data_IF_354804489748
#
_entry.id   IF_354804489748
#
_cell.length_a   1.000
_cell.length_b   1.000
_cell.length_c   1.000
_cell.angle_alpha   90.00
_cell.angle_beta   90.00
_cell.angle_gamma   90.00
#
_symmetry.space_group_name_H-M   'P 1'
#
loop_
_entity.id
_entity.type
_entity.pdbx_description
1 polymer ?
#
# COMPACT_ATOMS: atom_id res chain seq x y z
N UNK A 1 7.84 -4.99 3.79
CA UNK A 1 8.31 -5.62 5.30
C UNK A 1 6.95 -4.97 5.61
N UNK A 2 6.29 -5.01 6.69
CA UNK A 2 5.53 -3.67 7.18
C UNK A 2 5.51 -3.77 8.68
N UNK A 3 6.14 -2.82 9.19
CA UNK A 3 5.63 -2.57 10.63
C UNK A 3 4.84 -1.38 11.54
N UNK A 4 3.77 -1.93 11.94
CA UNK A 4 2.36 -1.22 12.28
C UNK A 4 2.05 -1.16 13.79
N UNK A 5 1.32 -0.12 14.58
CA UNK A 5 0.78 -0.33 15.67
C UNK A 5 -1.17 -1.18 15.60
N UNK A 6 -1.16 -1.51 15.77
CA UNK A 6 -2.93 -2.48 16.19
C UNK A 6 -3.33 -2.46 17.50
N UNK A 7 -4.63 -1.91 17.43
CA UNK A 7 -5.61 -1.99 18.35
C UNK A 7 -6.14 -2.72 18.77
N UNK A 8 -6.80 -3.55 20.32
CA UNK A 8 -7.69 -3.99 20.21
C UNK A 8 -8.74 -3.57 20.73
N UNK A 9 -9.71 -3.92 20.51
CA UNK A 9 -11.19 -4.11 21.28
C UNK A 9 -11.51 -4.77 22.25
N UNK A 10 -12.32 -4.59 23.81
CA UNK A 10 -12.36 -5.36 24.67
C UNK A 10 -13.27 -6.38 24.46
N UNK A 11 -13.13 -7.87 24.70
CA UNK A 11 -13.61 -8.96 24.73
C UNK A 11 -14.99 -9.32 25.45
N UNK A 12 -16.24 -7.74 25.49
CA UNK A 12 -17.58 -8.58 26.06
C UNK A 12 -18.75 -8.07 25.17
N UNK A 13 -18.47 -7.66 23.76
CA UNK A 13 -19.19 -7.49 22.75
C UNK A 13 -19.01 -7.63 21.85
N UNK A 14 -19.49 -8.87 20.91
CA UNK A 14 -19.34 -9.06 19.30
C UNK A 14 -19.23 -7.21 18.64
N UNK A 15 -18.49 -6.41 19.17
CA UNK A 15 -18.47 -5.33 18.68
C UNK A 15 -16.78 -4.78 18.85
N UNK A 16 -15.91 -5.68 18.31
CA UNK A 16 -14.52 -4.90 18.36
C UNK A 16 -13.79 -4.14 16.92
N UNK A 17 -13.87 -3.26 16.99
CA UNK A 17 -13.12 -2.89 16.25
C UNK A 17 -12.08 -2.62 16.20
N UNK A 18 -11.32 -2.60 15.28
CA UNK A 18 -9.75 -2.41 15.07
C UNK A 18 -8.80 -1.37 14.33
N UNK A 19 -7.99 -0.95 14.14
CA UNK A 19 -7.05 0.26 13.58
C UNK A 19 -5.81 0.10 13.50
N UNK A 20 -5.14 -0.06 12.01
CA UNK A 20 -3.92 -0.10 11.92
C UNK A 20 -3.24 0.89 10.91
N UNK A 21 -2.13 1.71 10.94
CA UNK A 21 -1.59 1.88 10.38
C UNK A 21 0.43 1.45 10.19
N UNK A 22 0.07 1.40 9.28
CA UNK A 22 1.21 0.43 8.30
C UNK A 22 2.70 1.29 7.59
N UNK A 23 3.64 1.00 7.31
CA UNK A 23 4.41 1.77 6.64
C UNK A 23 5.12 0.58 5.76
N UNK A 24 4.94 1.23 4.47
CA UNK A 24 5.05 -0.05 3.64
C UNK A 24 6.58 0.26 2.81
N UNK A 25 7.01 -1.14 2.30
CA UNK A 25 7.90 -0.82 1.55
C UNK A 25 7.42 -1.33 -0.02
N UNK A 26 7.71 -1.17 -0.98
CA UNK A 26 7.21 -1.13 -2.67
C UNK A 26 8.26 -1.60 -3.36
N UNK A 27 8.07 -3.08 -3.84
CA UNK A 27 9.27 -3.04 -5.29
C UNK A 27 7.82 -3.75 -6.55
N UNK A 28 8.04 -2.40 -7.33
CA UNK A 28 7.27 -2.78 -8.40
C UNK A 28 7.73 -3.98 -9.17
N UNK A 29 7.01 -4.58 -9.77
CA UNK A 29 7.11 -6.06 -9.83
C UNK A 29 6.34 -5.98 -11.75
N UNK A 30 7.13 -5.86 -12.91
CA UNK A 30 6.50 -5.44 -14.46
C UNK A 30 5.98 -3.96 -14.86
N UNK A 31 6.79 -2.97 -13.83
CA UNK A 31 6.48 -1.92 -14.53
C UNK A 31 8.27 -1.23 -14.55
N UNK A 32 8.23 -0.98 -16.36
CA UNK A 32 9.38 -0.40 -16.11
C UNK A 32 9.32 1.31 -16.05
N UNK A 33 7.88 2.00 -15.68
CA UNK A 33 8.77 3.41 -15.64
C UNK A 33 8.56 3.88 -14.46
N UNK A 34 8.54 3.13 -13.54
CA UNK A 34 8.90 3.59 -11.86
C UNK A 34 9.29 1.95 -10.99
N UNK A 35 10.60 1.58 -12.03
CA UNK A 35 11.20 0.18 -10.93
C UNK A 35 12.21 0.40 -10.09
N UNK A 36 11.91 0.96 -9.66
CA UNK A 36 12.94 1.50 -8.39
C UNK A 36 11.92 0.88 -6.74
N UNK A 37 12.69 -0.27 -6.55
CA UNK A 37 12.08 -0.32 -5.01
C UNK A 37 12.02 1.42 -4.07
N UNK A 38 10.75 1.29 -3.46
CA UNK A 38 10.29 2.85 -2.63
C UNK A 38 9.90 2.42 -1.03
N UNK A 39 10.33 2.79 0.10
CA UNK A 39 9.91 2.77 1.08
C UNK A 39 9.10 4.14 1.94
N UNK A 40 8.58 4.86 0.36
CA UNK A 40 7.52 6.09 0.80
C UNK A 40 6.28 5.54 0.51
N UNK A 41 5.60 4.68 1.23
CA UNK A 41 3.99 4.36 1.83
C UNK A 41 3.64 3.91 2.61
N UNK A 42 2.53 4.35 2.95
CA UNK A 42 1.91 4.15 4.12
C UNK A 42 0.39 3.50 3.64
N UNK A 43 -0.23 2.88 4.42
CA UNK A 43 -2.02 2.32 4.68
C UNK A 43 -2.05 2.10 5.75
N UNK A 44 -3.67 2.89 5.93
CA UNK A 44 -4.25 3.09 6.83
C UNK A 44 -5.18 2.17 6.46
N UNK A 45 -5.56 1.48 7.77
CA UNK A 45 -7.00 0.02 7.63
C UNK A 45 -7.89 -0.06 8.85
N UNK A 46 -9.16 0.17 8.78
CA UNK A 46 -10.30 0.01 10.00
C UNK A 46 -11.25 -0.78 9.90
N UNK A 47 -11.31 -1.65 10.72
CA UNK A 47 -12.36 -2.55 10.59
C UNK A 47 -13.46 -2.96 11.73
N UNK A 48 -14.60 -4.17 11.40
CA UNK A 48 -14.69 -4.38 12.57
C UNK A 48 -14.82 -5.97 12.71
N UNK A 49 -14.66 -6.55 13.44
CA UNK A 49 -15.11 -7.74 13.83
C UNK A 49 -16.63 -8.69 13.60
N UNK A 50 -17.29 -9.29 12.53
CA UNK A 50 -18.44 -9.60 12.46
C UNK A 50 -17.83 -11.26 13.46
N UNK A 51 -16.99 -11.69 13.05
CA UNK A 51 -17.20 -13.37 14.17
C UNK A 51 -15.44 -13.01 14.60
N UNK A 52 -14.94 -13.96 15.53
CA UNK A 52 -14.47 -13.94 16.50
C UNK A 52 -13.25 -13.54 15.82
N UNK A 53 -12.92 -14.29 14.35
CA UNK A 53 -11.66 -14.63 13.69
C UNK A 53 -12.21 -13.72 11.94
N UNK A 54 -12.85 -13.15 12.04
CA UNK A 54 -13.24 -12.63 10.44
C UNK A 54 -13.77 -11.28 11.20
N UNK A 55 -12.98 -10.00 10.62
CA UNK A 55 -13.42 -8.79 10.33
C UNK A 55 -13.94 -8.46 8.64
N UNK A 56 -14.32 -7.28 8.72
CA UNK A 56 -14.57 -6.31 7.47
C UNK A 56 -14.43 -5.11 7.37
N UNK A 57 -13.71 -4.17 6.75
CA UNK A 57 -13.38 -2.93 7.12
C UNK A 57 -13.14 -2.42 6.06
N UNK A 58 -12.19 -1.27 5.93
CA UNK A 58 -12.05 -0.34 4.70
C UNK A 58 -10.21 -0.05 4.79
N UNK A 59 -9.82 0.47 3.78
CA UNK A 59 -8.51 0.24 3.57
C UNK A 59 -8.37 1.92 2.92
N UNK A 60 -7.68 2.10 3.04
CA UNK A 60 -6.83 3.70 2.36
C UNK A 60 -5.16 3.60 2.88
N UNK A 61 -4.67 3.43 1.29
CA UNK A 61 -3.22 3.27 1.05
C UNK A 61 -2.84 4.88 -0.07
N UNK A 62 -0.85 5.00 0.26
CA UNK A 62 -0.77 5.89 -0.80
C UNK A 62 0.69 5.01 -0.73
N UNK A 63 1.00 5.08 -2.10
CA UNK A 63 2.62 4.84 -2.34
C UNK A 63 3.24 5.80 -3.49
N UNK A 64 4.56 5.91 -3.47
CA UNK A 64 5.15 7.07 -4.45
C UNK A 64 6.52 6.27 -4.75
N UNK A 65 6.68 5.88 -5.84
CA UNK A 65 7.89 5.31 -6.53
C UNK A 65 8.41 6.57 -7.10
N UNK A 66 9.75 6.93 -7.29
CA UNK A 66 10.14 7.64 -8.06
C UNK A 66 11.50 6.57 -8.71
N UNK A 67 11.65 7.12 -10.08
CA UNK A 67 12.82 6.74 -11.19
C UNK A 67 13.42 8.33 -11.68
N UNK A 68 15.06 8.06 -11.23
CA UNK A 68 15.99 9.36 -11.84
C UNK A 68 16.08 8.64 -13.07
N UNK A 69 15.85 9.22 -14.47
CA UNK A 69 16.76 9.01 -15.55
C UNK A 69 17.76 10.04 -15.64
N UNK A 70 19.55 9.72 -15.76
CA UNK A 70 20.17 10.24 -15.83
C UNK A 70 20.46 11.43 -17.52
N UNK A 71 20.41 12.29 -17.73
CA UNK A 71 20.58 13.05 -18.30
C UNK A 71 20.94 12.60 -19.51
N UNK A 72 19.79 12.89 -21.10
CA UNK A 72 19.62 12.46 -22.21
C UNK A 72 19.03 12.99 -23.10
N UNK A 73 20.04 12.42 -24.51
CA UNK A 73 19.39 13.65 -25.28
C UNK A 73 18.48 12.94 -26.51
N UNK A 74 17.44 13.90 -26.21
CA UNK A 74 15.87 13.23 -27.17
C UNK A 74 16.10 13.75 -28.46
N UNK A 75 15.83 13.48 -29.15
CA UNK A 75 16.05 13.28 -30.77
C UNK A 75 14.51 13.60 -30.76
N UNK A 76 14.14 15.36 -30.80
CA UNK A 76 12.81 15.47 -31.66
C UNK A 76 12.52 15.66 -32.98
N UNK A 77 11.48 14.84 -33.41
CA UNK A 77 11.21 14.95 -34.95
C UNK A 77 11.98 16.18 -35.51
N UNK A 78 12.41 16.38 -36.89
CA UNK A 78 13.57 17.59 -37.63
C UNK A 78 13.74 18.57 -36.98
N UNK A 79 15.38 18.23 -36.25
CA UNK A 79 16.26 19.32 -35.77
C UNK A 79 16.40 19.59 -35.16
N UNK A 80 15.94 19.13 -33.98
CA UNK A 80 15.63 19.63 -32.68
C UNK A 80 16.61 18.61 -31.35
N UNK A 81 17.20 18.73 -30.98
CA UNK A 81 17.45 17.63 -29.78
C UNK A 81 17.75 18.42 -28.65
N UNK A 82 16.55 18.07 -27.38
CA UNK A 82 16.74 18.20 -26.11
C UNK A 82 17.51 17.47 -24.97
N UNK A 83 18.58 18.08 -24.24
CA UNK A 83 19.20 17.34 -23.56
C UNK A 83 18.48 17.47 -22.00
N UNK A 84 18.26 16.84 -21.37
CA UNK A 84 17.16 17.35 -20.24
C UNK A 84 17.40 15.86 -19.23
N UNK A 85 17.29 16.40 -17.79
CA UNK A 85 17.31 15.32 -17.07
C UNK A 85 15.70 14.61 -16.78
N UNK A 86 15.34 13.62 -16.93
CA UNK A 86 14.23 13.11 -16.57
C UNK A 86 13.94 12.53 -14.84
N UNK A 87 12.63 13.54 -14.52
CA UNK A 87 12.05 12.21 -13.16
C UNK A 87 10.74 12.01 -13.51
N UNK A 88 10.58 10.37 -13.38
CA UNK A 88 9.38 10.05 -13.40
C UNK A 88 9.28 9.48 -12.44
N UNK A 89 7.37 10.27 -11.79
CA UNK A 89 7.23 10.07 -10.39
C UNK A 89 5.85 9.39 -10.67
N UNK A 90 5.75 7.90 -9.67
CA UNK A 90 4.27 7.22 -10.02
C UNK A 90 4.22 7.26 -8.42
N UNK A 91 2.50 8.03 -8.13
CA UNK A 91 1.95 7.88 -6.97
C UNK A 91 0.76 7.43 -6.93
N UNK A 92 0.15 6.48 -6.53
CA UNK A 92 -0.91 5.78 -6.16
C UNK A 92 -1.62 5.95 -4.90
N UNK A 93 -3.03 5.97 -4.81
CA UNK A 93 -3.67 5.91 -3.88
C UNK A 93 -4.70 4.54 -4.34
N UNK A 94 -4.43 3.67 -4.00
CA UNK A 94 -5.33 2.39 -3.75
C UNK A 94 -5.92 2.99 -2.66
N UNK A 95 -7.36 2.57 -2.54
CA UNK A 95 -8.66 2.61 -1.62
C UNK A 95 -9.87 1.45 -1.53
N UNK A 96 -10.45 1.10 -0.61
CA UNK A 96 -11.71 0.36 -0.47
C UNK A 96 -12.01 -0.52 0.05
N UNK A 97 -12.26 -1.70 0.36
CA UNK A 97 -12.74 -2.64 1.01
C UNK A 97 -11.69 -3.71 1.38
N UNK A 98 -11.93 -4.24 3.12
CA UNK A 98 -10.63 -5.40 3.24
C UNK A 98 -11.67 -6.58 3.90
N UNK A 99 -11.54 -7.43 3.62
CA UNK A 99 -12.00 -8.75 4.22
C UNK A 99 -10.46 -9.92 5.12
N UNK A 100 -10.39 -9.43 6.41
CA UNK A 100 -9.30 -10.18 7.43
C UNK A 100 -9.49 -11.52 8.14
N UNK A 101 -9.07 -12.57 7.94
CA UNK A 101 -9.35 -13.66 8.72
C UNK A 101 -8.34 -14.17 9.03
N UNK A 102 -8.35 -14.30 10.89
CA UNK A 102 -7.33 -14.48 11.60
C UNK A 102 -7.50 -15.94 11.83
N UNK A 103 -5.89 -16.88 12.08
CA UNK A 103 -6.34 -17.91 11.84
C UNK A 103 -5.97 -18.56 13.34
N UNK A 104 -5.61 -17.51 14.21
CA UNK A 104 -5.34 -17.59 15.63
C UNK A 104 -5.59 -16.72 16.84
N UNK A 105 -6.94 -16.56 17.80
CA UNK A 105 -7.08 -15.65 18.41
C UNK A 105 -6.26 -15.48 20.10
N UNK A 106 -5.99 -16.36 20.20
CA UNK A 106 -5.43 -16.83 21.77
C UNK A 106 -4.05 -16.98 21.82
N UNK A 107 -2.75 -16.00 21.67
CA UNK A 107 -1.42 -15.80 21.91
C UNK A 107 -1.04 -14.73 21.59
N UNK A 108 0.54 -14.54 21.98
CA UNK A 108 1.56 -13.39 21.61
C UNK A 108 1.53 -13.26 20.48
N UNK A 109 1.30 -14.31 19.62
CA UNK A 109 1.51 -14.41 17.91
C UNK A 109 -0.08 -14.78 17.09
N UNK A 110 -0.56 -13.76 16.59
CA UNK A 110 -1.85 -14.01 15.43
C UNK A 110 -1.39 -13.97 14.19
N UNK A 111 -1.14 -15.43 13.45
CA UNK A 111 -0.95 -14.88 11.95
C UNK A 111 -2.45 -14.77 11.58
N UNK A 112 -2.28 -14.16 10.67
CA UNK A 112 -3.97 -13.39 9.77
C UNK A 112 -3.77 -13.65 8.33
N UNK A 113 -4.30 -13.53 7.51
CA UNK A 113 -4.86 -13.19 6.18
C UNK A 113 -5.67 -12.04 5.59
N UNK A 114 -5.56 -11.22 5.06
CA UNK A 114 -6.26 -10.25 4.68
C UNK A 114 -6.19 -10.07 2.74
N UNK A 115 -7.29 -9.50 2.20
CA UNK A 115 -7.80 -9.19 1.15
C UNK A 115 -8.14 -7.73 0.85
N UNK A 116 -7.60 -7.17 0.09
CA UNK A 116 -7.97 -5.91 -0.09
C UNK A 116 -8.82 -6.18 -1.42
N UNK A 117 -9.91 -4.93 -1.87
CA UNK A 117 -10.19 -4.44 -3.05
C UNK A 117 -10.73 -3.44 -2.93
N UNK A 118 -10.60 -3.15 -4.07
CA UNK A 118 -11.07 -1.48 -4.15
C UNK A 118 -10.85 -0.76 -5.58
N UNK A 119 -10.49 0.80 -5.94
CA UNK A 119 -10.23 1.61 -6.35
C UNK A 119 -8.63 1.46 -6.81
N UNK A 120 -8.01 2.24 -7.74
CA UNK A 120 -6.60 2.42 -7.79
C UNK A 120 -6.67 3.86 -8.36
N UNK A 121 -6.18 5.11 -7.83
CA UNK A 121 -6.10 6.21 -8.47
C UNK A 121 -4.47 6.67 -8.79
N UNK A 122 -4.40 6.17 -9.68
CA UNK A 122 -2.32 6.14 -10.55
C UNK A 122 -2.10 7.97 -11.28
N UNK A 123 -1.53 8.56 -10.77
CA UNK A 123 -1.06 9.54 -11.21
C UNK A 123 0.72 9.24 -11.82
N UNK A 124 0.77 9.63 -13.38
CA UNK A 124 2.28 9.69 -13.34
C UNK A 124 2.82 10.69 -13.65
N UNK A 125 3.58 11.36 -13.41
CA UNK A 125 4.27 12.42 -13.20
C UNK A 125 5.79 12.28 -14.63
N UNK A 126 6.32 13.22 -15.19
CA UNK A 126 7.33 13.52 -15.65
C UNK A 126 7.54 14.82 -15.60
N UNK A 127 8.59 15.28 -15.39
CA UNK A 127 9.39 16.30 -14.57
C UNK A 127 9.99 16.46 -16.05
N UNK A 128 10.18 17.06 -16.64
CA UNK A 128 11.34 17.58 -18.31
C UNK A 128 11.38 18.98 -17.71
N UNK A 129 12.27 19.75 -16.57
CA UNK A 129 13.21 20.74 -16.91
C UNK A 129 12.42 21.82 -15.99
N UNK A 130 11.57 22.53 -17.51
CA UNK A 130 10.42 23.27 -17.20
C UNK A 130 9.07 22.54 -17.83
N UNK A 131 8.77 21.86 -17.70
CA UNK A 131 7.48 21.13 -18.07
C UNK A 131 6.87 20.31 -17.25
N UNK A 132 6.05 19.92 -16.62
CA UNK A 132 5.24 18.83 -15.83
C UNK A 132 4.62 18.37 -17.03
N UNK A 133 4.38 17.19 -17.19
CA UNK A 133 3.05 16.24 -17.64
C UNK A 133 2.83 15.36 -16.90
N UNK A 134 1.47 15.41 -16.57
CA UNK A 134 0.60 14.21 -15.82
C UNK A 134 0.11 13.65 -16.68
N UNK A 135 0.19 12.40 -15.93
CA UNK A 135 -1.66 11.75 -16.93
C UNK A 135 -2.41 10.69 -15.39
N UNK A 136 -3.50 10.75 -15.37
CA UNK A 136 -4.52 10.11 -14.44
C UNK A 136 -4.68 9.51 -14.61
N UNK A 137 -4.85 8.31 -13.92
CA UNK A 137 -5.49 6.64 -14.39
C UNK A 137 -6.28 6.39 -13.25
N UNK A 138 -7.13 5.79 -13.68
CA UNK A 138 -8.16 5.17 -12.47
C UNK A 138 -8.36 3.76 -12.74
N UNK A 139 -7.64 2.94 -11.66
CA UNK A 139 -7.75 1.13 -12.11
C UNK A 139 -8.32 0.30 -10.83
N UNK A 140 -8.99 -0.56 -10.78
CA UNK A 140 -8.90 -1.61 -10.05
C UNK A 140 -8.14 -2.33 -9.36
N UNK A 141 -7.66 -2.33 -7.76
CA UNK A 141 -6.95 -3.14 -7.05
C UNK A 141 -7.74 -4.14 -6.44
N UNK A 142 -6.75 -5.14 -6.37
CA UNK A 142 -6.52 -6.50 -5.54
C UNK A 142 -5.46 -6.12 -4.85
N UNK A 143 -5.49 -6.58 -3.13
CA UNK A 143 -3.88 -6.80 -2.75
C UNK A 143 -4.49 -8.07 -1.67
N UNK A 144 -4.00 -9.07 -2.16
CA UNK A 144 -3.84 -9.87 -0.76
C UNK A 144 -2.60 -9.84 0.46
N UNK A 145 -2.65 -10.13 1.33
CA UNK A 145 -2.20 -9.42 2.31
C UNK A 145 -2.08 -10.88 3.65
N UNK A 146 -0.37 -11.62 3.72
CA UNK A 146 -0.59 -12.44 4.83
C UNK A 146 0.51 -11.90 5.76
N UNK A 147 0.35 -11.84 7.03
CA UNK A 147 1.41 -11.21 8.38
C UNK A 147 0.83 -12.27 9.41
N UNK A 148 1.67 -11.46 10.57
CA UNK A 148 1.44 -11.96 11.89
C UNK A 148 1.59 -10.86 13.13
N UNK A 149 0.44 -10.64 13.45
CA UNK A 149 0.21 -9.81 14.55
C UNK A 149 1.06 -10.13 16.41
N UNK A 150 1.61 -9.06 16.16
CA UNK A 150 2.14 -9.61 17.57
C UNK A 150 1.76 -8.97 19.07
N UNK A 151 1.49 -9.44 20.09
CA UNK A 151 0.92 -8.62 21.46
C UNK A 151 1.84 -8.78 21.98
N UNK A 152 2.52 -7.95 22.67
CA UNK A 152 3.80 -9.00 23.69
C UNK A 152 2.87 -8.62 24.98
N UNK A 153 1.86 -8.15 25.31
CA UNK A 153 1.17 -8.35 26.33
C UNK A 153 -0.05 -8.75 26.28
N UNK A 154 -0.91 -10.16 26.79
CA UNK A 154 -2.45 -9.92 26.37
C UNK A 154 -3.62 -8.99 27.10
N UNK A 155 -3.16 -8.17 27.94
CA UNK A 155 -3.36 -7.03 28.54
C UNK A 155 -3.45 -5.65 27.62
N UNK A 156 -2.57 -5.99 27.03
CA UNK A 156 -2.27 -4.46 26.17
C UNK A 156 -3.13 -4.72 24.60
N UNK A 157 -4.04 -3.52 24.37
CA UNK A 157 -4.71 -3.07 23.38
C UNK A 157 -3.85 -2.71 22.13
N UNK A 158 -2.51 -2.81 21.92
CA UNK A 158 -1.95 -2.52 21.06
C UNK A 158 -0.52 -3.34 21.06
N UNK A 159 -0.01 -3.79 19.04
CA UNK A 159 0.65 -4.65 18.86
C UNK A 159 1.16 -4.08 17.69
N UNK A 160 2.92 -4.89 17.53
CA UNK A 160 3.20 -4.72 16.36
C UNK A 160 2.56 -5.71 15.33
N UNK A 161 2.58 -5.44 13.43
CA UNK A 161 2.44 -6.76 12.72
C UNK A 161 3.57 -6.43 11.51
N UNK A 162 3.75 -7.84 11.17
CA UNK A 162 4.66 -7.95 9.93
C UNK A 162 3.73 -8.71 9.31
N UNK A 163 3.99 -7.92 7.85
CA UNK A 163 2.97 -8.67 6.71
C UNK A 163 3.42 -8.65 5.19
N UNK A 164 3.47 -9.42 4.50
CA UNK A 164 4.15 -9.24 2.94
C UNK A 164 2.64 -9.56 2.31
N UNK A 165 2.57 -8.62 1.18
CA UNK A 165 1.27 -8.43 0.25
C UNK A 165 1.76 -8.13 -1.16
N UNK A 166 0.82 -8.48 -2.07
CA UNK A 166 1.07 -8.34 -3.31
C UNK A 166 -0.48 -7.39 -3.84
N UNK A 167 0.47 -6.14 -4.50
CA UNK A 167 -0.52 -5.30 -4.84
C UNK A 167 -0.80 -5.32 -6.68
N UNK A 168 -1.90 -5.93 -7.00
CA UNK A 168 -2.37 -5.83 -8.58
C UNK A 168 -2.99 -4.59 -8.98
N UNK A 169 -2.59 -4.34 -9.55
CA UNK A 169 -3.73 -2.98 -10.20
C UNK A 169 -3.84 -2.94 -11.70
N UNK A 170 -5.26 -2.62 -12.29
CA UNK A 170 -5.35 -2.88 -13.75
C UNK A 170 -4.94 -1.74 -14.44
N UNK A 171 -4.37 -0.74 -14.18
CA UNK A 171 -3.47 0.52 -14.62
C UNK A 171 -2.60 0.93 -14.49
#
# INVERSE_FOLDING_TARGET
CMVAVSTRGNAQAVSSTYFNVDWQFNAPVGNSYADKASGWGMNFEGGYYVMPKMAIGAFISYHTNNKYIDRQTLMLKSNSALTTDQQHSLFQLPFGLLAKYRFTTDGILEPYATVKLGANYSRMSSYLQAWEIYDDTWGFTVSPEIGVSIFPNPSVRYGFHVALYYNYATN
#
